data_IF_760879909830
#
_entry.id   IF_760879909830
#
_cell.length_a   1.000
_cell.length_b   1.000
_cell.length_c   1.000
_cell.angle_alpha   90.00
_cell.angle_beta   90.00
_cell.angle_gamma   90.00
#
_symmetry.space_group_name_H-M   'P 1'
#
loop_
_entity.id
_entity.type
_entity.pdbx_description
1 polymer ?
#
# COMPACT_ATOMS: atom_id res chain seq x y z
N UNK A 1 15.69 47.90 -9.45
CA UNK A 1 16.06 47.89 -8.12
C UNK A 1 15.24 46.99 -7.92
N UNK A 2 15.75 46.09 -6.81
CA UNK A 2 14.74 45.33 -6.42
C UNK A 2 14.44 45.70 -4.87
N UNK A 3 13.01 45.49 -4.31
CA UNK A 3 12.65 45.77 -3.24
C UNK A 3 12.86 45.16 -2.13
N UNK A 4 12.94 45.47 -0.85
CA UNK A 4 13.13 44.44 0.27
C UNK A 4 11.85 43.53 0.44
N UNK A 5 10.73 43.99 -0.07
CA UNK A 5 9.53 42.96 0.03
C UNK A 5 9.76 42.03 -1.21
N UNK A 6 10.31 42.22 -2.60
CA UNK A 6 11.00 41.47 -3.33
C UNK A 6 11.77 40.63 -2.96
N UNK A 7 12.46 40.86 -2.24
CA UNK A 7 13.68 39.81 -1.86
C UNK A 7 13.33 38.87 -0.48
N UNK A 8 12.45 39.31 0.06
CA UNK A 8 11.51 38.79 1.21
C UNK A 8 10.65 37.30 0.43
N UNK A 9 9.59 38.08 -0.68
CA UNK A 9 8.56 36.88 -1.30
C UNK A 9 9.52 36.21 -1.51
N UNK A 10 10.67 35.83 -2.47
CA UNK A 10 11.48 34.84 -3.19
C UNK A 10 12.19 34.72 -2.33
N UNK A 11 12.87 34.41 -1.03
CA UNK A 11 13.47 33.87 0.17
C UNK A 11 12.29 32.67 1.15
N UNK A 12 11.04 33.45 0.62
CA UNK A 12 9.93 32.79 1.26
C UNK A 12 9.70 31.91 -0.12
N UNK A 13 9.46 31.57 -1.20
CA UNK A 13 9.12 30.86 -1.89
C UNK A 13 10.42 29.90 -1.86
N UNK A 14 11.94 30.51 -2.12
CA UNK A 14 12.92 28.72 -2.13
C UNK A 14 12.54 28.34 -1.11
N UNK A 15 12.63 28.79 0.26
CA UNK A 15 12.66 28.45 1.46
C UNK A 15 11.13 27.44 1.37
N UNK A 16 9.85 27.41 1.04
CA UNK A 16 9.15 26.83 1.27
C UNK A 16 9.33 25.50 -0.17
N UNK A 17 9.63 26.08 -1.11
CA UNK A 17 10.20 25.01 -2.04
C UNK A 17 11.20 24.00 -1.87
N UNK A 18 12.80 24.28 -1.46
CA UNK A 18 13.65 23.12 -0.35
C UNK A 18 12.60 22.55 0.75
N UNK A 19 12.28 23.02 1.23
CA UNK A 19 11.46 22.51 2.74
C UNK A 19 10.58 21.27 2.23
N UNK A 20 9.53 22.10 1.62
CA UNK A 20 8.70 20.83 1.03
C UNK A 20 9.52 19.46 0.30
N UNK A 21 10.05 19.82 -0.90
CA UNK A 21 11.15 18.87 -1.22
C UNK A 21 11.92 17.85 -0.53
N UNK A 22 12.38 18.89 0.38
CA UNK A 22 12.79 17.83 1.38
C UNK A 22 11.97 16.96 2.62
N UNK A 23 10.74 17.19 2.68
CA UNK A 23 9.88 16.75 3.00
C UNK A 23 9.19 15.78 2.35
N UNK A 24 8.95 15.63 1.06
CA UNK A 24 8.49 14.96 -0.11
C UNK A 24 9.09 13.93 0.30
N UNK A 25 10.58 13.98 -0.29
CA UNK A 25 11.57 13.26 0.02
C UNK A 25 11.89 12.16 0.88
N UNK A 26 11.69 12.63 1.96
CA UNK A 26 11.50 11.87 3.62
C UNK A 26 10.62 11.32 3.30
N UNK A 27 9.08 11.66 2.73
CA UNK A 27 7.96 10.76 2.99
C UNK A 27 8.14 9.89 1.87
N UNK A 28 9.07 10.01 0.67
CA UNK A 28 8.60 9.08 -0.03
C UNK A 28 9.08 7.88 -0.13
N UNK A 29 9.81 7.13 0.87
CA UNK A 29 9.96 5.83 0.93
C UNK A 29 8.58 5.34 1.39
N UNK A 30 7.94 5.84 2.41
CA UNK A 30 6.53 5.43 2.92
C UNK A 30 5.37 5.46 2.17
N UNK A 31 5.23 6.71 1.05
CA UNK A 31 4.04 6.17 0.28
C UNK A 31 4.65 5.41 -0.14
N UNK A 32 5.62 5.27 -0.65
CA UNK A 32 5.82 4.09 -1.91
C UNK A 32 5.78 2.46 -1.04
N UNK A 33 6.15 2.24 -0.04
CA UNK A 33 5.94 0.94 0.90
C UNK A 33 4.53 0.96 1.34
N UNK A 34 3.55 1.50 1.10
CA UNK A 34 1.89 1.66 1.37
C UNK A 34 1.69 1.11 -0.01
N UNK A 35 1.88 2.29 -0.83
CA UNK A 35 1.77 2.31 -2.41
C UNK A 35 1.75 0.79 -2.90
N UNK A 36 3.16 -0.40 -2.48
CA UNK A 36 3.50 -1.44 -2.74
C UNK A 36 2.39 -2.23 -2.24
N UNK A 37 2.08 -1.76 -0.70
CA UNK A 37 1.43 -2.74 0.19
C UNK A 37 -0.04 -2.97 -0.32
N UNK A 38 -0.45 -1.42 -0.83
CA UNK A 38 -2.00 -1.38 -1.09
C UNK A 38 -2.37 -2.42 -2.96
N UNK A 39 -0.92 -2.29 -3.36
CA UNK A 39 -0.95 -3.09 -4.64
C UNK A 39 -1.16 -4.67 -4.32
N UNK A 40 0.01 -4.94 -3.72
CA UNK A 40 -0.21 -6.61 -3.49
C UNK A 40 -1.52 -7.09 -2.78
N UNK A 41 -2.23 -6.12 -1.60
CA UNK A 41 -3.78 -6.62 -1.13
C UNK A 41 -4.54 -6.53 -2.15
N UNK A 42 -4.27 -5.75 -3.04
CA UNK A 42 -5.43 -5.69 -4.69
C UNK A 42 -5.58 -6.70 -5.77
N UNK A 43 -4.14 -7.18 -5.79
CA UNK A 43 -3.91 -7.92 -6.59
C UNK A 43 -4.13 -9.61 -6.00
N UNK A 44 -3.43 -9.41 -4.67
CA UNK A 44 -4.21 -11.22 -3.72
C UNK A 44 -5.56 -11.40 -3.81
N UNK A 45 -7.07 -10.02 -3.77
CA UNK A 45 -7.79 -10.23 -4.21
C UNK A 45 -8.50 -10.34 -5.52
N UNK A 46 -7.62 -9.73 -6.54
CA UNK A 46 -7.90 -9.88 -8.03
C UNK A 46 -7.58 -11.72 -8.22
N UNK A 47 -6.92 -12.39 -7.93
CA UNK A 47 -6.24 -13.99 -8.05
C UNK A 47 -7.21 -14.46 -7.41
N UNK A 48 -7.68 -14.13 -6.01
CA UNK A 48 -8.35 -15.04 -5.27
C UNK A 48 -10.46 -14.63 -5.85
N UNK A 49 -10.54 -13.61 -6.14
CA UNK A 49 -11.72 -13.61 -7.02
C UNK A 49 -11.53 -14.40 -8.35
N UNK A 50 -10.56 -14.47 -9.13
CA UNK A 50 -10.79 -15.53 -10.41
C UNK A 50 -10.68 -16.99 -9.55
N UNK A 51 -10.33 -17.57 -8.95
CA UNK A 51 -9.81 -18.75 -8.19
C UNK A 51 -11.02 -18.88 -7.66
N UNK A 52 -12.00 -17.89 -7.02
CA UNK A 52 -12.83 -18.39 -6.19
C UNK A 52 -14.51 -17.72 -6.60
N UNK A 53 -14.51 -16.91 -7.50
CA UNK A 53 -15.51 -15.83 -7.34
C UNK A 53 -15.79 -14.61 -6.45
N UNK A 54 -16.85 -13.97 -6.71
CA UNK A 54 -16.77 -12.92 -5.70
C UNK A 54 -16.49 -13.46 -4.06
N UNK A 55 -15.06 -12.72 -3.49
CA UNK A 55 -14.99 -12.97 -2.24
C UNK A 55 -15.99 -12.06 -1.38
N UNK A 56 -16.30 -12.45 0.04
CA UNK A 56 -17.23 -11.89 1.29
C UNK A 56 -16.36 -10.42 1.30
N UNK A 57 -17.13 -9.69 2.17
CA UNK A 57 -16.61 -8.32 2.37
C UNK A 57 -15.63 -8.86 3.80
N UNK A 58 -15.85 -9.44 4.34
CA UNK A 58 -15.04 -9.98 5.72
C UNK A 58 -13.72 -10.61 5.24
N UNK A 59 -13.76 -11.58 4.12
CA UNK A 59 -11.98 -11.90 3.52
C UNK A 59 -11.69 -10.44 3.11
N UNK A 60 -12.55 -9.85 2.13
CA UNK A 60 -11.54 -8.54 1.04
C UNK A 60 -11.06 -7.49 2.71
N UNK A 61 -11.20 -7.06 3.73
CA UNK A 61 -11.38 -6.70 4.87
C UNK A 61 -9.77 -7.37 5.27
N UNK A 62 -10.27 -8.79 5.61
CA UNK A 62 -9.21 -9.88 6.49
C UNK A 62 -7.40 -9.24 5.40
N UNK A 63 -7.65 -9.41 3.81
CA UNK A 63 -7.18 -8.88 3.23
C UNK A 63 -6.16 -8.00 3.05
N UNK A 64 -6.72 -6.80 3.19
CA UNK A 64 -6.53 -5.45 3.58
C UNK A 64 -5.87 -5.16 4.92
N UNK A 65 -5.90 -6.02 6.31
CA UNK A 65 -5.70 -5.92 7.54
C UNK A 65 -4.00 -6.41 6.94
N UNK A 66 -3.52 -7.47 5.93
CA UNK A 66 -2.07 -7.89 6.19
C UNK A 66 -1.26 -6.63 6.32
N UNK A 67 -0.41 -6.16 6.83
CA UNK A 67 1.01 -5.34 6.84
C UNK A 67 1.94 -5.60 6.36
N UNK A 68 2.20 -7.53 6.38
CA UNK A 68 3.14 -8.03 5.78
C UNK A 68 3.08 -8.00 3.71
N UNK A 69 4.02 -7.64 3.19
CA UNK A 69 3.94 -7.87 2.12
C UNK A 69 4.60 -8.79 1.49
N UNK A 70 5.50 -9.66 2.19
CA UNK A 70 6.06 -11.15 2.22
C UNK A 70 4.65 -12.36 2.43
N UNK A 71 3.88 -12.30 3.09
CA UNK A 71 2.50 -12.67 3.88
C UNK A 71 2.17 -12.47 2.12
N UNK A 72 1.35 -11.52 1.97
CA UNK A 72 0.17 -11.02 0.40
C UNK A 72 1.21 -11.50 -0.68
N UNK A 73 2.62 -11.90 -1.07
CA UNK A 73 3.46 -12.28 -1.86
C UNK A 73 3.32 -13.85 -1.94
N UNK A 74 3.20 -14.78 -0.69
CA UNK A 74 3.25 -16.06 -0.50
C UNK A 74 1.75 -16.24 -0.57
N UNK A 75 0.41 -15.63 -0.08
CA UNK A 75 -0.36 -16.00 -0.18
C UNK A 75 -1.01 -15.73 -1.98
N UNK A 76 -0.41 -14.59 -2.58
CA UNK A 76 -1.02 -14.63 -3.95
C UNK A 76 -0.26 -16.10 -4.71
N UNK A 77 0.79 -16.44 -4.47
CA UNK A 77 1.62 -17.93 -4.98
C UNK A 77 0.68 -19.20 -4.27
N UNK A 78 -0.18 -19.20 -3.26
CA UNK A 78 -0.90 -20.03 -3.16
C UNK A 78 -2.18 -20.25 -3.37
N UNK A 79 -2.81 -19.25 -3.53
CA UNK A 79 -4.35 -19.01 -4.52
C UNK A 79 -4.65 -20.21 -5.46
N UNK A 80 -3.80 -19.77 -6.00
CA UNK A 80 -3.93 -20.86 -7.44
C UNK A 80 -3.98 -22.34 -7.06
N UNK A 81 -3.11 -22.60 -5.79
CA UNK A 81 -2.60 -24.13 -5.43
C UNK A 81 -3.67 -24.91 -4.64
N UNK A 82 -4.47 -24.08 -3.82
CA UNK A 82 -5.50 -24.07 -2.92
C UNK A 82 -6.51 -24.61 -3.13
N UNK A 83 -7.62 -26.03 -3.32
CA UNK A 83 -8.23 -26.08 -3.04
C UNK A 83 -9.99 -26.13 -3.17
N UNK A 84 -9.82 -24.99 -2.54
CA UNK A 84 -11.23 -24.30 -1.92
C UNK A 84 -10.41 -22.68 -0.88
N UNK A 85 -12.21 -22.14 -1.09
CA UNK A 85 -12.14 -20.96 -0.73
C UNK A 85 -11.86 -20.96 0.79
N UNK A 86 -12.21 -22.52 1.33
CA UNK A 86 -12.25 -22.14 2.89
C UNK A 86 -10.65 -22.46 3.16
N UNK A 87 -9.83 -23.56 2.45
CA UNK A 87 -8.62 -23.22 2.58
C UNK A 87 -7.45 -21.81 2.59
N UNK A 88 -8.26 -20.96 1.24
CA UNK A 88 -7.75 -20.24 1.13
C UNK A 88 -7.69 -19.26 2.48
N UNK A 89 -9.19 -19.30 2.66
CA UNK A 89 -9.75 -17.92 4.11
C UNK A 89 -8.75 -18.46 5.23
N UNK A 90 -8.67 -19.69 5.62
CA UNK A 90 -7.41 -20.13 6.75
C UNK A 90 -6.45 -19.31 6.54
N UNK A 91 -5.43 -19.63 5.23
CA UNK A 91 -4.24 -18.82 5.19
C UNK A 91 -4.33 -17.67 5.29
N UNK A 92 -5.52 -16.95 4.35
CA UNK A 92 -6.02 -15.50 4.77
C UNK A 92 -5.67 -15.01 6.31
N UNK A 93 -6.50 -15.87 7.15
CA UNK A 93 -6.65 -15.45 8.39
C UNK A 93 -5.24 -15.44 9.45
N UNK A 94 -4.64 -16.71 9.29
CA UNK A 94 -3.40 -16.88 9.91
C UNK A 94 -2.59 -15.68 9.39
N UNK A 95 -2.32 -15.43 8.09
CA UNK A 95 -1.48 -14.29 7.93
C UNK A 95 -1.96 -12.66 8.37
N UNK A 96 -3.21 -12.68 8.77
CA UNK A 96 -3.72 -11.44 9.59
C UNK A 96 -3.84 -11.68 10.88
N UNK A 97 -3.04 -12.26 11.53
CA UNK A 97 -3.18 -12.59 13.26
C UNK A 97 -1.67 -12.73 13.20
N UNK A 98 -0.59 -12.25 12.54
CA UNK A 98 0.76 -12.12 12.57
C UNK A 98 1.36 -10.33 12.60
#
# INVERSE_FOLDING_TARGET
METIADMLEKRGYDRGYDTGYDTAYQEKPKWEKQAELKNAQETLIDVATEAYGPLTGSLHEKVKSIQSLENLRALNRKVIRTQSLEEFTELVNRAAQN
#
